data_IF_440656858657
#
_entry.id   IF_440656858657
#
_cell.length_a   1.000
_cell.length_b   1.000
_cell.length_c   1.000
_cell.angle_alpha   90.00
_cell.angle_beta   90.00
_cell.angle_gamma   90.00
#
_symmetry.space_group_name_H-M   'P 1'
#
loop_
_entity.id
_entity.type
_entity.pdbx_description
1 polymer ?
#
# COMPACT_ATOMS: atom_id res chain seq x y z
N UNK A 1 8.05 14.57 -13.84
CA UNK A 1 7.02 13.93 -13.11
C UNK A 1 7.42 12.55 -13.22
N UNK A 2 7.15 11.68 -12.35
CA UNK A 2 7.17 10.25 -13.23
C UNK A 2 5.67 9.84 -13.21
N UNK A 3 5.49 9.19 -14.48
CA UNK A 3 4.02 8.54 -14.98
C UNK A 3 3.17 7.53 -14.18
N UNK A 4 2.44 7.57 -13.22
CA UNK A 4 1.93 6.49 -12.38
C UNK A 4 1.04 5.58 -13.66
N UNK A 5 1.23 4.16 -13.56
CA UNK A 5 0.87 3.35 -13.90
C UNK A 5 -0.86 2.94 -14.32
N UNK A 6 -1.28 3.64 -12.80
CA UNK A 6 -2.87 3.41 -12.32
C UNK A 6 -3.40 5.33 -13.65
N UNK A 7 -2.43 5.77 -13.68
CA UNK A 7 -2.92 6.96 -15.01
C UNK A 7 -4.27 6.54 -15.98
N UNK A 8 -3.59 5.46 -16.63
CA UNK A 8 -4.28 4.85 -18.19
C UNK A 8 -5.36 4.50 -17.74
N UNK A 9 -4.95 3.72 -16.78
CA UNK A 9 -6.91 3.38 -15.65
C UNK A 9 -8.12 3.87 -15.65
N UNK A 10 -7.39 5.14 -14.88
CA UNK A 10 -8.29 6.38 -14.58
C UNK A 10 -8.46 6.98 -15.55
N UNK A 11 -8.01 7.16 -16.51
CA UNK A 11 -8.57 8.14 -17.66
C UNK A 11 -9.46 7.40 -18.31
N UNK A 12 -9.09 6.10 -18.51
CA UNK A 12 -9.93 5.00 -20.07
C UNK A 12 -11.42 4.90 -18.57
N UNK A 13 -11.62 5.39 -17.43
CA UNK A 13 -12.56 4.63 -16.60
C UNK A 13 -13.38 6.31 -16.17
N UNK A 14 -13.01 7.29 -16.93
CA UNK A 14 -13.80 8.52 -16.07
C UNK A 14 -15.46 9.06 -17.17
N UNK A 15 -15.97 9.27 -16.87
CA UNK A 15 -17.05 9.70 -17.22
C UNK A 15 -18.20 8.47 -17.66
N UNK A 16 -17.77 7.48 -16.59
CA UNK A 16 -18.49 6.01 -16.66
C UNK A 16 -19.90 6.07 -15.50
N UNK A 17 -20.30 7.11 -15.43
CA UNK A 17 -21.07 7.32 -14.16
C UNK A 17 -20.79 7.20 -12.96
N UNK A 18 -19.63 6.76 -12.57
CA UNK A 18 -19.27 6.40 -11.05
C UNK A 18 -17.81 7.15 -10.48
N UNK A 19 -18.13 7.58 -9.20
CA UNK A 19 -16.44 8.28 -8.87
C UNK A 19 -15.68 7.27 -9.08
N UNK A 20 -14.85 8.00 -8.91
CA UNK A 20 -13.31 7.39 -8.80
C UNK A 20 -12.28 8.01 -7.73
N UNK A 21 -11.81 7.16 -6.86
CA UNK A 21 -11.12 7.26 -5.77
C UNK A 21 -10.09 6.45 -5.39
N UNK A 22 -9.17 7.29 -5.20
CA UNK A 22 -7.60 7.16 -4.80
C UNK A 22 -7.37 7.03 -3.73
N UNK A 23 -7.32 5.64 -3.03
CA UNK A 23 -6.21 5.99 -1.73
C UNK A 23 -5.31 5.44 -1.66
N UNK A 24 -4.39 5.65 -0.92
CA UNK A 24 -3.42 5.57 0.00
C UNK A 24 -2.67 6.04 0.77
N UNK A 25 -0.98 5.67 0.81
CA UNK A 25 -0.70 6.31 2.02
C UNK A 25 -0.09 8.12 2.11
N UNK A 26 0.05 8.63 2.61
CA UNK A 26 0.23 9.92 2.75
C UNK A 26 1.83 10.07 1.77
N UNK A 27 1.92 10.99 1.08
CA UNK A 27 2.72 11.30 0.46
C UNK A 27 3.38 10.38 -0.71
N UNK A 28 2.33 9.58 -1.21
CA UNK A 28 2.36 9.00 -2.32
C UNK A 28 2.05 9.28 -3.62
N UNK A 29 1.89 10.66 -3.93
CA UNK A 29 1.65 11.13 -5.06
C UNK A 29 0.10 11.49 -4.97
N UNK A 30 -1.26 11.11 -4.51
CA UNK A 30 -2.59 11.10 -4.91
C UNK A 30 -3.09 12.07 -5.48
N UNK A 31 -2.64 13.59 -5.14
CA UNK A 31 -3.30 15.36 -5.17
C UNK A 31 -2.12 15.24 -6.55
N UNK A 32 -1.29 14.88 -6.92
CA UNK A 32 -0.07 14.79 -8.01
C UNK A 32 -0.68 13.79 -9.66
N UNK A 33 -0.91 12.82 -8.75
CA UNK A 33 -1.64 12.18 -9.94
C UNK A 33 -3.15 12.85 -10.95
N UNK A 34 -4.01 13.05 -9.79
CA UNK A 34 -5.18 14.21 -10.27
C UNK A 34 -4.47 15.33 -11.42
N UNK A 35 -3.53 15.90 -10.65
CA UNK A 35 -3.30 16.88 -11.34
C UNK A 35 -2.45 16.40 -13.15
N UNK A 36 -1.69 15.34 -12.48
CA UNK A 36 -1.12 14.63 -14.43
C UNK A 36 -3.04 14.34 -15.03
N UNK A 37 -3.74 13.70 -14.32
CA UNK A 37 -4.60 13.08 -15.58
C UNK A 37 -5.52 14.32 -15.92
N UNK A 38 -5.05 15.62 -15.16
CA UNK A 38 -6.15 16.59 -15.55
C UNK A 38 -5.31 17.38 -16.66
N UNK A 39 -4.08 16.98 -16.74
CA UNK A 39 -3.13 18.66 -17.25
C UNK A 39 -3.97 18.30 -18.46
N UNK A 40 -4.12 17.29 -19.37
CA UNK A 40 -4.44 17.42 -21.05
C UNK A 40 -6.18 17.43 -21.31
N UNK A 41 -6.82 18.08 -20.01
CA UNK A 41 -8.30 17.90 -20.58
C UNK A 41 -8.43 19.51 -20.29
N UNK A 42 -9.61 19.70 -21.04
CA UNK A 42 -10.40 21.15 -21.64
C UNK A 42 -11.66 21.24 -20.34
N UNK A 43 -12.04 20.29 -20.13
CA UNK A 43 -13.29 19.93 -18.58
C UNK A 43 -13.12 20.51 -18.15
N UNK A 44 -14.26 21.99 -17.70
CA UNK A 44 -14.03 22.43 -16.24
C UNK A 44 -14.11 21.77 -15.25
N UNK A 45 -13.07 21.94 -14.58
CA UNK A 45 -12.64 21.32 -13.28
C UNK A 45 -12.99 22.45 -12.00
N UNK A 46 -13.85 21.50 -11.08
CA UNK A 46 -13.67 22.05 -9.90
C UNK A 46 -12.92 21.22 -8.66
N UNK A 47 -11.64 22.06 -8.02
CA UNK A 47 -10.99 21.58 -7.46
C UNK A 47 -11.57 21.98 -5.93
N UNK A 48 -11.78 20.99 -4.66
CA UNK A 48 -12.27 20.70 -3.60
C UNK A 48 -11.18 20.61 -2.36
N UNK A 49 -10.39 21.05 -1.44
CA UNK A 49 -8.99 20.78 -0.77
C UNK A 49 -10.15 20.57 0.42
N UNK A 50 -9.98 19.63 1.24
CA UNK A 50 -10.77 19.44 2.45
C UNK A 50 -9.85 19.69 3.67
N UNK A 51 -8.39 20.01 3.35
CA UNK A 51 -7.62 20.80 4.28
C UNK A 51 -8.18 21.86 4.86
N UNK A 52 -9.02 22.69 3.87
CA UNK A 52 -9.48 23.93 4.65
C UNK A 52 -10.62 23.15 5.12
N UNK A 53 -11.07 24.14 6.37
CA UNK A 53 -12.10 24.27 7.29
C UNK A 53 -13.63 24.61 6.61
N UNK A 54 -13.47 25.87 5.80
CA UNK A 54 -14.79 26.23 4.67
C UNK A 54 -15.10 25.02 4.33
N UNK A 55 -14.17 24.51 3.34
CA UNK A 55 -14.56 23.20 2.52
C UNK A 55 -15.52 22.34 2.99
N UNK A 56 -14.99 21.84 4.33
CA UNK A 56 -15.57 21.09 4.93
C UNK A 56 -16.59 21.22 5.31
N UNK A 57 -16.92 22.19 6.08
CA UNK A 57 -18.20 22.83 6.31
C UNK A 57 -19.46 22.99 5.46
N UNK A 58 -18.69 23.45 4.40
CA UNK A 58 -19.70 23.37 3.23
C UNK A 58 -19.86 22.39 2.23
N UNK A 59 -19.30 21.20 2.39
CA UNK A 59 -19.36 19.77 1.73
C UNK A 59 -20.70 19.14 3.25
N UNK A 60 -20.30 19.34 4.33
CA UNK A 60 -20.47 17.85 5.28
C UNK A 60 -22.42 18.60 5.45
N UNK A 61 -22.55 19.75 4.96
CA UNK A 61 -23.90 20.21 5.34
C UNK A 61 -25.31 20.13 3.88
N UNK A 62 -24.27 20.38 2.96
CA UNK A 62 -24.46 20.77 1.21
C UNK A 62 -25.93 19.47 1.66
N UNK A 63 -26.90 20.07 1.02
CA UNK A 63 -28.14 19.26 0.59
C UNK A 63 -27.73 19.30 -1.30
N UNK A 64 -28.72 18.75 -2.34
CA UNK A 64 -28.45 19.07 -3.65
C UNK A 64 -28.70 19.91 -4.12
N UNK A 65 -29.48 21.26 -4.17
CA UNK A 65 -29.35 22.56 -4.62
C UNK A 65 -28.36 23.26 -4.09
N UNK A 66 -27.82 23.14 -3.35
CA UNK A 66 -26.10 23.70 -2.75
C UNK A 66 -25.34 23.17 -3.45
N UNK A 67 -25.27 21.88 -3.98
CA UNK A 67 -24.04 21.32 -4.22
C UNK A 67 -24.08 21.50 -5.88
N UNK A 68 -25.48 21.69 -6.69
CA UNK A 68 -25.83 22.11 -7.62
C UNK A 68 -25.42 23.44 -7.71
N UNK A 69 -25.44 24.24 -6.91
CA UNK A 69 -24.76 26.17 -6.63
C UNK A 69 -23.10 25.97 -6.88
N UNK A 70 -22.61 24.96 -5.90
CA UNK A 70 -21.23 24.75 -6.10
C UNK A 70 -20.56 24.14 -6.99
N UNK A 71 -21.32 22.89 -7.88
CA UNK A 71 -20.40 22.14 -8.72
C UNK A 71 -21.01 23.32 -10.14
N UNK A 72 -21.61 24.30 -10.32
CA UNK A 72 -22.01 24.87 -11.21
C UNK A 72 -21.95 24.48 -12.50
N UNK A 73 -20.90 24.83 -13.43
CA UNK A 73 -20.98 24.60 -14.91
C UNK A 73 -19.65 23.35 -15.13
N UNK A 74 -19.44 23.20 -13.78
CA UNK A 74 -17.68 22.52 -14.07
C UNK A 74 -17.97 20.35 -14.31
N UNK A 75 -17.18 20.03 -14.96
CA UNK A 75 -18.05 18.58 -15.69
C UNK A 75 -17.07 17.56 -15.01
N UNK A 76 -16.22 18.17 -14.07
CA UNK A 76 -14.62 17.42 -13.28
C UNK A 76 -15.05 18.36 -12.08
N UNK A 77 -15.03 16.93 -10.75
CA UNK A 77 -15.28 17.98 -9.47
C UNK A 77 -14.25 16.67 -8.69
N UNK A 78 -12.91 17.43 -8.06
CA UNK A 78 -11.60 16.45 -7.14
C UNK A 78 -12.11 17.19 -6.27
N UNK A 79 -12.26 16.54 -5.17
CA UNK A 79 -12.20 16.62 -3.72
C UNK A 79 -11.16 15.59 -3.16
N UNK A 80 -10.42 16.22 -2.61
CA UNK A 80 -9.20 16.23 -1.74
C UNK A 80 -9.41 15.92 -0.71
N UNK A 81 -8.18 14.82 -0.13
CA UNK A 81 -8.49 14.51 1.39
C UNK A 81 -9.81 14.18 1.90
N UNK A 82 -10.66 13.82 1.39
CA UNK A 82 -12.28 13.59 1.79
C UNK A 82 -12.60 12.89 2.68
N UNK A 83 -11.53 12.28 3.56
CA UNK A 83 -11.87 11.23 4.80
C UNK A 83 -11.62 12.71 5.94
N UNK A 84 -11.75 13.82 5.82
CA UNK A 84 -11.69 14.93 6.54
C UNK A 84 -13.13 15.71 7.16
N UNK A 85 -13.92 15.26 5.85
CA UNK A 85 -15.73 15.51 5.65
C UNK A 85 -16.32 14.56 6.71
N UNK A 86 -17.10 15.22 7.16
CA UNK A 86 -17.82 14.72 8.18
C UNK A 86 -18.85 13.68 6.90
N UNK A 87 -19.46 12.84 7.19
CA UNK A 87 -20.43 11.77 6.26
C UNK A 87 -20.18 12.01 4.82
N UNK A 88 -18.67 11.82 4.29
CA UNK A 88 -18.29 12.31 2.89
C UNK A 88 -19.12 11.52 1.93
N UNK A 89 -19.58 10.09 2.41
CA UNK A 89 -19.77 8.94 1.45
C UNK A 89 -21.19 9.61 1.41
N UNK A 90 -21.97 10.22 1.78
CA UNK A 90 -23.52 10.75 1.64
C UNK A 90 -23.20 12.08 0.42
N UNK A 91 -22.27 12.75 0.64
CA UNK A 91 -22.23 13.55 0.47
C UNK A 91 -22.01 13.31 -1.66
N UNK A 92 -20.74 12.15 -1.43
CA UNK A 92 -20.28 11.65 -2.73
C UNK A 92 -21.73 10.85 -3.53
N UNK A 93 -22.20 9.78 -3.13
CA UNK A 93 -23.42 9.35 -3.33
C UNK A 93 -24.42 10.51 -4.06
N UNK A 94 -24.81 11.30 -3.07
CA UNK A 94 -25.65 12.43 -3.87
C UNK A 94 -24.87 13.20 -5.07
N UNK A 95 -23.73 13.36 -5.21
CA UNK A 95 -23.11 14.19 -6.29
C UNK A 95 -23.54 12.98 -7.66
N UNK A 96 -22.59 11.60 -7.26
CA UNK A 96 -22.99 10.67 -8.01
C UNK A 96 -24.36 10.19 -8.36
N UNK A 97 -25.32 10.78 -8.02
CA UNK A 97 -26.89 9.83 -8.04
C UNK A 97 -27.29 11.00 -8.89
N UNK A 98 -26.99 12.43 -8.53
CA UNK A 98 -27.64 13.85 -9.23
C UNK A 98 -26.86 14.56 -10.30
N UNK A 99 -25.72 14.05 -10.60
CA UNK A 99 -25.44 15.15 -11.51
C UNK A 99 -24.00 13.70 -12.18
N UNK A 100 -25.24 13.09 -13.37
CA UNK A 100 -24.38 11.89 -13.82
C UNK A 100 -23.40 11.85 -14.86
N UNK A 101 -23.33 13.62 -15.30
CA UNK A 101 -22.64 14.21 -16.34
C UNK A 101 -21.13 14.40 -15.99
N UNK A 102 -21.41 14.74 -14.32
CA UNK A 102 -20.23 15.06 -13.44
C UNK A 102 -19.26 13.73 -13.13
N UNK A 103 -17.84 14.11 -13.86
CA UNK A 103 -16.44 13.02 -13.26
C UNK A 103 -16.44 13.33 -11.69
N UNK A 104 -17.20 12.20 -10.58
CA UNK A 104 -16.24 12.93 -9.28
C UNK A 104 -14.80 12.45 -9.04
N UNK A 105 -13.77 12.86 -8.68
CA UNK A 105 -12.59 12.58 -8.07
C UNK A 105 -12.00 12.28 -6.57
N UNK A 106 -11.87 11.59 -6.11
CA UNK A 106 -12.06 11.65 -4.91
C UNK A 106 -10.34 11.15 -4.41
N UNK A 107 -9.56 11.96 -3.55
CA UNK A 107 -8.34 11.43 -2.43
C UNK A 107 -8.62 10.87 -1.24
N UNK A 108 -8.35 9.62 -0.63
CA UNK A 108 -7.90 10.08 0.75
C UNK A 108 -6.89 9.27 1.21
N UNK A 109 -6.22 9.99 2.26
CA UNK A 109 -4.87 9.32 2.95
C UNK A 109 -5.02 7.88 3.64
N UNK A 110 -6.22 7.91 4.19
CA UNK A 110 -6.44 6.60 5.17
C UNK A 110 -7.51 5.76 4.97
N UNK A 111 -7.53 4.24 4.18
CA UNK A 111 -9.01 3.52 4.05
C UNK A 111 -9.43 3.16 5.05
N UNK A 112 -9.02 3.06 6.27
CA UNK A 112 -10.09 3.42 7.77
C UNK A 112 -10.75 4.24 7.83
N UNK A 113 -10.72 5.73 8.01
CA UNK A 113 -11.65 6.41 7.98
C UNK A 113 -12.80 6.47 6.56
N UNK A 114 -12.05 6.46 5.37
CA UNK A 114 -12.38 6.76 4.34
C UNK A 114 -13.76 5.42 4.06
N UNK A 115 -13.00 4.03 4.12
CA UNK A 115 -13.47 2.64 3.53
C UNK A 115 -14.50 3.06 4.90
N UNK A 116 -14.87 3.17 5.83
CA UNK A 116 -15.93 2.77 6.74
C UNK A 116 -17.44 3.92 6.22
N UNK A 117 -16.81 5.34 5.76
CA UNK A 117 -17.84 6.04 5.73
C UNK A 117 -18.34 6.28 4.15
N UNK A 118 -17.61 5.55 3.41
CA UNK A 118 -18.09 4.82 1.77
C UNK A 118 -18.35 3.73 1.20
N UNK A 119 -18.22 2.37 2.18
CA UNK A 119 -18.52 1.49 1.42
C UNK A 119 -20.40 1.00 1.49
N UNK A 120 -20.67 1.57 2.53
CA UNK A 120 -22.41 1.34 2.17
C UNK A 120 -22.90 2.39 1.42
N UNK A 121 -22.76 3.95 1.47
CA UNK A 121 -23.26 4.73 0.59
C UNK A 121 -22.61 4.43 -1.17
N UNK A 122 -21.34 4.15 -1.41
CA UNK A 122 -21.09 4.22 -2.93
C UNK A 122 -20.91 2.76 -3.35
N UNK A 123 -21.61 1.95 -2.68
CA UNK A 123 -21.76 0.17 -3.20
C UNK A 123 -22.35 0.34 -4.30
N UNK A 124 -21.66 -0.08 -6.03
CA UNK A 124 -21.97 -0.18 -7.13
C UNK A 124 -21.63 1.10 -7.39
N UNK A 125 -21.27 2.22 -7.72
CA UNK A 125 -20.84 3.69 -7.67
C UNK A 125 -19.27 3.93 -7.46
N UNK A 126 -18.83 3.54 -7.55
CA UNK A 126 -16.92 3.67 -7.15
C UNK A 126 -16.47 2.98 -8.03
N UNK A 127 -15.09 3.31 -8.86
CA UNK A 127 -14.16 2.36 -8.88
C UNK A 127 -12.88 3.04 -7.63
N UNK A 128 -12.41 2.25 -7.14
CA UNK A 128 -11.57 2.26 -6.08
C UNK A 128 -10.40 1.43 -6.47
N UNK A 129 -8.89 2.45 -6.29
CA UNK A 129 -7.85 2.46 -6.38
C UNK A 129 -6.73 2.38 -5.08
N UNK A 130 -5.52 1.74 -5.49
CA UNK A 130 -4.89 2.01 -4.37
C UNK A 130 -3.58 2.40 -5.13
N UNK A 131 -2.76 3.36 -4.63
CA UNK A 131 -1.27 4.13 -5.25
C UNK A 131 -0.95 4.05 -4.10
N UNK A 132 0.53 3.43 -3.82
CA UNK A 132 1.36 2.84 -3.30
C UNK A 132 2.40 3.75 -3.95
N UNK A 133 3.79 3.66 -3.46
CA UNK A 133 5.19 4.67 -3.41
C UNK A 133 5.64 3.49 -4.90
N UNK A 134 6.65 4.64 -5.43
CA UNK A 134 6.55 4.11 -7.07
C UNK A 134 7.20 2.64 -7.21
N UNK A 135 6.50 2.25 -8.10
CA UNK A 135 7.20 0.67 -8.49
C UNK A 135 8.05 0.76 -9.34
N UNK A 136 8.65 -0.58 -8.80
CA UNK A 136 9.46 -0.67 -10.35
C UNK A 136 9.62 -0.34 -11.76
N UNK A 137 8.14 -1.05 -12.39
CA UNK A 137 7.29 -0.58 -13.22
C UNK A 137 7.71 0.68 -13.82
N UNK A 138 6.96 1.75 -13.11
CA UNK A 138 7.16 2.85 -13.18
C UNK A 138 8.32 3.83 -13.08
N UNK A 139 10.10 3.47 -12.39
CA UNK A 139 10.79 3.53 -12.18
C UNK A 139 11.59 3.40 -13.93
N UNK A 140 11.46 2.05 -14.26
CA UNK A 140 11.71 1.13 -15.43
C UNK A 140 11.26 2.15 -16.17
N UNK A 141 9.68 2.37 -16.60
CA UNK A 141 9.61 3.32 -18.11
C UNK A 141 9.92 4.73 -17.77
N UNK A 142 10.55 5.30 -16.82
CA UNK A 142 10.99 6.67 -16.38
C UNK A 142 12.19 6.98 -16.56
N UNK A 143 13.48 5.97 -16.18
CA UNK A 143 14.45 6.64 -15.87
C UNK A 143 15.41 4.97 -16.90
N UNK A 144 14.92 3.68 -17.05
CA UNK A 144 15.48 2.53 -17.89
C UNK A 144 15.81 1.63 -17.14
N UNK A 145 16.08 0.51 -17.60
CA UNK A 145 17.14 -0.36 -17.14
C UNK A 145 18.16 0.23 -16.21
N UNK A 146 18.88 0.69 -16.41
CA UNK A 146 19.66 0.56 -15.77
C UNK A 146 20.08 1.41 -14.68
N UNK A 147 19.14 2.72 -14.64
CA UNK A 147 18.87 3.51 -13.64
C UNK A 147 18.21 2.23 -12.30
N UNK A 148 17.18 1.41 -12.84
CA UNK A 148 16.51 0.89 -11.80
C UNK A 148 17.43 -0.14 -11.19
N UNK A 149 18.39 -0.68 -11.69
CA UNK A 149 19.50 -1.57 -11.45
C UNK A 149 20.20 -0.81 -10.18
N UNK A 150 20.81 -0.02 -11.20
CA UNK A 150 22.03 1.12 -9.94
C UNK A 150 21.01 1.54 -8.70
N UNK A 151 20.14 2.05 -8.54
CA UNK A 151 18.97 2.26 -7.61
C UNK A 151 18.72 1.18 -6.59
N UNK A 152 19.04 -0.17 -6.88
CA UNK A 152 18.62 -1.04 -6.16
C UNK A 152 18.84 -0.57 -4.62
N UNK A 153 19.82 -0.67 -4.20
CA UNK A 153 20.67 -0.50 -2.89
C UNK A 153 19.81 0.69 -2.28
N UNK A 154 19.76 1.51 -3.14
CA UNK A 154 19.69 2.84 -2.66
C UNK A 154 17.76 3.01 -2.04
N UNK A 155 17.17 2.02 -2.58
CA UNK A 155 16.19 1.68 -2.56
C UNK A 155 15.93 0.71 -1.30
N UNK A 156 16.58 -0.08 -1.01
CA UNK A 156 16.55 -0.96 0.31
C UNK A 156 16.70 -0.52 1.32
N UNK A 157 17.37 0.41 1.07
CA UNK A 157 17.79 1.41 2.40
C UNK A 157 16.70 2.37 2.70
N UNK A 158 16.66 3.12 1.66
CA UNK A 158 15.66 4.67 1.50
C UNK A 158 13.89 4.50 1.24
N UNK A 159 13.90 3.35 0.60
CA UNK A 159 12.39 3.20 -0.09
C UNK A 159 12.59 4.15 -1.39
N UNK A 160 11.03 3.97 -1.67
CA UNK A 160 10.46 4.15 -3.12
C UNK A 160 9.79 5.17 -3.18
N UNK A 161 9.49 6.10 -1.65
CA UNK A 161 8.51 7.11 -1.90
C UNK A 161 9.18 8.37 -2.72
N UNK A 162 8.20 9.45 -3.33
CA UNK A 162 8.23 10.34 -4.41
C UNK A 162 9.19 11.09 -3.86
N UNK A 163 9.01 11.47 -2.95
CA UNK A 163 9.71 12.74 -2.18
C UNK A 163 11.20 12.38 -2.15
N UNK A 164 11.38 11.20 -1.63
CA UNK A 164 12.52 10.34 -1.24
C UNK A 164 13.43 10.50 -2.69
N UNK A 165 12.64 9.73 -3.40
CA UNK A 165 13.43 9.45 -4.56
C UNK A 165 13.78 10.61 -5.66
N UNK A 166 13.37 11.77 -5.35
CA UNK A 166 13.15 13.17 -5.65
C UNK A 166 14.98 14.11 -5.69
N UNK A 167 14.80 13.81 -3.84
CA UNK A 167 15.75 14.54 -3.08
C UNK A 167 16.92 13.32 -2.49
N UNK A 168 17.45 13.09 -3.00
CA UNK A 168 18.41 11.53 -3.01
C UNK A 168 19.55 11.95 -1.72
N UNK A 169 20.13 13.05 -1.78
CA UNK A 169 20.85 13.66 -0.60
C UNK A 169 20.28 14.04 0.74
N UNK A 170 18.62 14.10 0.87
CA UNK A 170 17.82 14.45 1.92
C UNK A 170 16.98 13.52 2.32
N UNK A 171 17.12 12.19 2.15
CA UNK A 171 16.25 10.69 2.50
C UNK A 171 16.37 10.63 3.32
N UNK A 172 17.28 10.81 4.14
CA UNK A 172 17.32 10.72 5.49
C UNK A 172 16.66 11.79 6.51
N UNK A 173 16.67 12.56 6.42
CA UNK A 173 15.79 13.79 6.95
C UNK A 173 14.08 13.65 6.66
N UNK A 174 13.97 13.78 5.05
CA UNK A 174 12.60 13.50 4.55
C UNK A 174 12.33 12.19 5.25
N UNK A 175 12.76 10.87 5.35
CA UNK A 175 12.01 9.41 6.07
C UNK A 175 11.84 9.93 7.10
N UNK A 176 12.96 10.60 8.21
CA UNK A 176 12.63 11.42 9.47
C UNK A 176 11.62 11.64 9.53
N UNK A 177 10.94 12.61 9.04
CA UNK A 177 10.16 13.95 8.63
C UNK A 177 8.70 13.27 8.37
N UNK A 178 8.93 12.33 7.51
CA UNK A 178 7.78 11.35 6.93
C UNK A 178 7.21 10.30 7.79
N UNK A 179 8.04 9.51 8.68
CA UNK A 179 7.63 9.13 9.75
C UNK A 179 7.31 9.47 11.36
N UNK A 180 7.74 10.72 11.54
CA UNK A 180 7.50 11.40 12.95
C UNK A 180 5.95 11.93 12.49
N UNK A 181 5.96 12.59 11.36
CA UNK A 181 4.31 13.24 10.91
C UNK A 181 3.50 12.38 10.56
N UNK A 182 3.40 11.29 9.86
CA UNK A 182 2.60 10.00 9.49
C UNK A 182 2.12 9.19 10.28
N UNK A 183 3.41 8.90 10.72
CA UNK A 183 2.92 7.58 11.66
C UNK A 183 2.32 7.91 13.05
N UNK A 184 2.51 9.17 13.62
CA UNK A 184 2.52 9.82 15.12
C UNK A 184 0.92 10.94 14.90
N UNK A 185 0.97 11.84 13.39
CA UNK A 185 -0.35 12.26 13.78
C UNK A 185 -1.54 11.55 13.25
N UNK A 186 -1.33 10.70 12.07
CA UNK A 186 -2.58 10.73 11.62
C UNK A 186 -3.18 9.47 12.41
N UNK A 187 -1.98 8.38 12.73
CA UNK A 187 -2.30 7.44 13.32
C UNK A 187 -2.96 7.89 14.99
N UNK A 188 -2.60 8.73 15.59
CA UNK A 188 -2.45 9.05 16.99
C UNK A 188 -3.94 9.93 16.82
N UNK A 189 -3.96 10.65 15.78
CA UNK A 189 -5.16 11.96 15.85
C UNK A 189 -6.64 10.74 15.54
N UNK A 190 -6.44 9.36 15.30
CA UNK A 190 -7.48 8.06 15.37
C UNK A 190 -8.09 7.93 16.61
N UNK A 191 -9.43 8.84 16.89
CA UNK A 191 -9.91 8.36 18.13
C UNK A 191 -9.82 6.91 19.35
N UNK A 192 -9.75 5.88 18.18
CA UNK A 192 -9.25 4.54 18.39
C UNK A 192 -7.90 4.44 18.94
N UNK A 193 -7.10 5.27 18.70
CA UNK A 193 -5.37 5.05 19.49
C UNK A 193 -5.38 5.92 20.64
N UNK A 194 -5.73 4.73 22.02
CA UNK A 194 -5.46 5.54 23.15
C UNK A 194 -4.36 5.54 23.72
N UNK A 195 -2.93 4.72 23.47
CA UNK A 195 -2.14 4.16 23.89
C UNK A 195 -0.94 4.46 22.82
N UNK A 196 -0.31 5.84 22.66
CA UNK A 196 0.53 6.17 21.69
C UNK A 196 2.00 5.48 21.65
N UNK A 197 2.31 5.71 22.56
CA UNK A 197 3.69 4.95 22.79
C UNK A 197 3.36 3.04 22.60
N UNK A 198 2.76 2.73 23.21
CA UNK A 198 2.44 1.15 23.07
C UNK A 198 2.46 0.76 21.25
N UNK A 199 1.52 1.57 20.67
CA UNK A 199 1.77 1.21 18.73
C UNK A 199 3.58 2.15 18.53
N UNK A 200 3.75 2.67 19.10
CA UNK A 200 5.24 2.81 18.81
C UNK A 200 6.32 1.74 18.72
N UNK A 201 5.73 1.28 19.81
CA UNK A 201 6.38 0.15 20.50
C UNK A 201 5.88 -1.36 19.57
N UNK A 202 4.83 -1.14 19.24
CA UNK A 202 4.21 -2.13 18.07
C UNK A 202 4.96 -2.45 17.10
N UNK A 203 5.26 -0.70 16.61
CA UNK A 203 5.79 -0.80 14.76
C UNK A 203 7.19 -1.46 15.24
N UNK A 204 8.21 -1.34 16.18
CA UNK A 204 9.29 -0.99 16.59
C UNK A 204 9.56 -2.85 16.54
N UNK A 205 8.42 -3.88 16.93
CA UNK A 205 8.39 -4.55 17.26
C UNK A 205 8.16 -5.39 15.76
N UNK A 206 7.56 -5.10 14.82
CA UNK A 206 7.12 -5.59 13.70
C UNK A 206 8.35 -5.10 12.95
N UNK A 207 8.86 -4.23 13.01
CA UNK A 207 9.82 -3.16 12.04
C UNK A 207 11.58 -4.69 12.55
N UNK A 208 11.37 -4.85 13.54
CA UNK A 208 12.51 -5.97 13.71
C UNK A 208 12.02 -7.44 13.36
N UNK A 209 11.10 -7.61 13.37
CA UNK A 209 10.62 -9.02 13.14
C UNK A 209 10.24 -9.13 11.63
N UNK A 210 10.02 -8.03 10.73
CA UNK A 210 10.29 -7.93 9.49
C UNK A 210 10.36 -9.75 8.89
N UNK A 211 9.55 -9.82 8.19
CA UNK A 211 9.58 -11.41 6.88
C UNK A 211 9.47 -12.67 8.50
N UNK A 212 9.89 -12.49 9.42
CA UNK A 212 9.54 -13.75 10.16
C UNK A 212 7.88 -14.09 10.70
N UNK A 213 7.88 -15.27 10.96
CA UNK A 213 6.44 -15.50 11.81
C UNK A 213 6.82 -14.97 13.43
N UNK A 214 5.06 -14.18 13.10
CA UNK A 214 4.98 -13.72 14.67
C UNK A 214 3.99 -14.30 14.86
N UNK A 215 3.16 -14.31 16.20
CA UNK A 215 2.03 -14.77 16.74
C UNK A 215 1.42 -12.95 17.61
N UNK A 216 0.24 -13.11 17.40
CA UNK A 216 -1.00 -11.54 18.46
C UNK A 216 0.09 -12.09 19.82
N UNK A 217 -0.01 -13.49 20.34
CA UNK A 217 0.32 -13.64 21.92
C UNK A 217 1.69 -13.06 21.98
N UNK A 218 3.07 -13.62 21.31
CA UNK A 218 3.72 -13.21 21.66
C UNK A 218 4.24 -11.73 20.90
N UNK A 219 3.61 -10.92 20.67
CA UNK A 219 3.64 -9.62 20.36
C UNK A 219 2.81 -8.12 21.56
N UNK A 220 2.05 -9.74 21.92
CA UNK A 220 1.64 -8.63 23.29
C UNK A 220 2.22 -8.58 24.06
N UNK A 221 3.01 -9.80 24.52
CA UNK A 221 3.70 -10.20 25.31
C UNK A 221 5.06 -9.32 25.71
N UNK A 222 5.98 -9.21 23.87
CA UNK A 222 6.90 -7.72 23.88
C UNK A 222 6.06 -6.43 24.14
N UNK A 223 5.30 -6.15 23.73
CA UNK A 223 4.86 -4.67 24.57
C UNK A 223 4.34 -4.80 24.95
N UNK A 224 3.49 -5.54 25.90
CA UNK A 224 3.22 -5.20 27.13
C UNK A 224 1.84 -5.01 27.55
N UNK A 225 0.72 -5.62 26.61
CA UNK A 225 -0.43 -5.53 26.35
C UNK A 225 -0.90 -6.95 26.31
N UNK A 226 -2.43 -6.77 25.95
CA UNK A 226 -3.20 -7.74 24.84
C UNK A 226 -3.69 -8.20 23.90
N UNK A 227 -3.93 -9.18 22.70
CA UNK A 227 -3.81 -9.45 22.11
C UNK A 227 -4.81 -8.76 21.30
N UNK A 228 -6.08 -8.49 21.87
CA UNK A 228 -7.09 -7.75 21.33
C UNK A 228 -6.47 -6.36 20.42
N UNK A 229 -5.55 -5.60 22.02
CA UNK A 229 -5.02 -4.59 21.46
C UNK A 229 -3.93 -4.81 20.15
N UNK A 230 -3.13 -5.97 20.24
CA UNK A 230 -2.30 -5.92 19.29
C UNK A 230 -3.07 -6.08 17.76
N UNK A 231 -4.31 -6.97 18.10
CA UNK A 231 -5.04 -6.91 16.55
C UNK A 231 -5.72 -5.69 16.21
N UNK A 232 -5.83 -5.15 17.25
CA UNK A 232 -6.65 -3.73 16.60
C UNK A 232 -5.99 -2.79 16.13
N UNK A 233 -4.15 -2.65 16.66
CA UNK A 233 -3.55 -1.88 16.40
C UNK A 233 -3.21 -2.02 14.83
N UNK A 234 -2.22 -3.86 14.74
CA UNK A 234 -2.10 -4.01 13.70
C UNK A 234 -3.25 -3.78 12.09
N UNK A 235 -4.55 -3.82 12.66
CA UNK A 235 -5.51 -3.54 11.29
C UNK A 235 -5.34 -2.09 11.26
N UNK A 236 -5.09 -1.21 12.10
CA UNK A 236 -5.03 0.27 11.92
C UNK A 236 -3.71 0.32 11.41
N UNK A 237 -2.57 -0.64 11.87
CA UNK A 237 -1.70 -0.10 10.50
C UNK A 237 -1.39 -0.68 9.36
N UNK A 238 -2.30 -1.68 8.72
CA UNK A 238 -2.40 -2.33 7.65
C UNK A 238 -3.87 -1.44 6.98
N UNK A 239 -4.62 -0.62 7.27
CA UNK A 239 -5.58 0.03 6.70
C UNK A 239 -4.73 1.45 6.44
N UNK A 240 -3.71 2.13 7.54
CA UNK A 240 -3.23 3.43 6.92
C UNK A 240 -1.86 2.91 5.93
N UNK A 241 -2.06 1.39 5.60
CA UNK A 241 -0.63 1.40 3.99
C UNK A 241 0.37 1.29 5.14
N UNK A 242 0.81 1.09 6.07
CA UNK A 242 2.23 1.02 6.83
C UNK A 242 2.74 -0.08 6.36
N UNK A 243 2.23 -1.23 6.90
CA UNK A 243 2.55 -2.84 6.62
C UNK A 243 0.88 -3.22 6.01
N UNK A 244 1.47 -4.67 5.52
CA UNK A 244 0.89 -5.65 5.36
C UNK A 244 0.83 -7.16 5.52
N UNK A 245 0.05 -8.49 5.70
CA UNK A 245 -0.20 -9.42 6.32
C UNK A 245 0.35 -10.34 5.61
N UNK A 246 0.62 -11.69 5.19
CA UNK A 246 0.88 -12.70 4.66
C UNK A 246 0.07 -13.64 5.61
N UNK A 247 -0.74 -14.19 5.46
CA UNK A 247 -1.09 -15.89 6.05
C UNK A 247 -0.46 -17.27 5.55
N UNK A 248 -0.22 -17.93 6.33
CA UNK A 248 0.51 -19.44 6.16
C UNK A 248 -0.64 -19.79 5.34
N UNK A 249 -0.06 -20.12 4.14
CA UNK A 249 -1.43 -21.34 3.59
C UNK A 249 -1.25 -22.45 4.11
N UNK A 250 -2.66 -23.18 3.73
CA UNK A 250 -3.51 -24.28 4.25
C UNK A 250 -4.53 -24.95 3.58
N UNK A 251 -4.84 -25.57 3.18
CA UNK A 251 -6.33 -25.96 2.75
C UNK A 251 -7.20 -26.18 3.40
N UNK A 252 -7.53 -26.22 4.60
CA UNK A 252 -8.26 -26.27 5.92
C UNK A 252 -8.01 -24.33 6.26
N UNK A 253 -8.97 -23.64 5.73
CA UNK A 253 -9.44 -22.10 5.89
C UNK A 253 -8.92 -22.18 7.71
N UNK A 254 -9.54 -22.91 8.53
CA UNK A 254 -9.85 -22.78 10.13
C UNK A 254 -8.65 -23.22 10.81
N UNK A 255 -7.51 -23.71 10.37
CA UNK A 255 -5.80 -23.95 10.56
C UNK A 255 -5.22 -22.42 9.89
N UNK A 256 -5.81 -22.16 8.48
CA UNK A 256 -4.80 -21.28 7.99
C UNK A 256 -5.33 -19.66 8.42
N UNK A 257 -6.50 -19.53 9.35
CA UNK A 257 -6.65 -18.16 10.41
C UNK A 257 -5.29 -18.43 11.76
N UNK A 258 -5.69 -19.52 11.84
CA UNK A 258 -4.62 -19.52 13.34
C UNK A 258 -3.63 -19.70 13.33
N UNK A 259 -2.82 -19.83 12.23
CA UNK A 259 -1.18 -19.79 11.97
C UNK A 259 -0.41 -18.53 12.09
N UNK A 260 0.41 -18.27 12.28
CA UNK A 260 1.45 -17.51 12.91
C UNK A 260 0.94 -16.86 11.36
N UNK A 261 1.58 -15.12 11.67
CA UNK A 261 1.25 -14.52 10.51
C UNK A 261 3.11 -13.80 10.22
N UNK A 262 3.07 -13.50 9.24
CA UNK A 262 4.68 -12.71 8.44
C UNK A 262 3.92 -11.43 8.47
N UNK A 263 4.31 -9.95 8.82
CA UNK A 263 4.20 -9.04 8.87
C UNK A 263 5.66 -7.88 7.52
N UNK A 264 5.04 -7.56 6.51
CA UNK A 264 6.10 -6.70 5.73
C UNK A 264 5.73 -5.28 5.90
N UNK A 265 6.54 -4.53 5.17
CA UNK A 265 6.03 -3.14 4.99
C UNK A 265 5.85 -2.92 3.76
N UNK A 266 4.84 -1.67 3.29
CA UNK A 266 4.75 -1.49 2.45
C UNK A 266 6.05 -1.18 1.42
N UNK A 267 6.78 -0.27 2.56
CA UNK A 267 8.17 0.13 1.71
C UNK A 267 9.24 -0.11 2.97
N UNK A 268 10.22 -0.13 2.37
CA UNK A 268 11.48 -0.25 3.17
C UNK A 268 11.97 1.06 3.73
N UNK A 269 12.28 1.98 3.47
CA UNK A 269 12.87 3.61 4.05
C UNK A 269 11.94 3.88 5.40
N UNK A 270 10.52 3.48 5.28
CA UNK A 270 9.77 3.59 6.84
C UNK A 270 9.89 2.87 7.37
N UNK A 271 10.33 1.69 7.08
CA UNK A 271 10.53 0.23 8.05
C UNK A 271 11.78 0.65 8.41
N UNK A 272 12.94 1.39 7.72
CA UNK A 272 14.31 1.75 7.93
C UNK A 272 14.34 2.71 9.00
N UNK A 273 13.18 3.45 8.67
CA UNK A 273 13.57 5.02 9.60
C UNK A 273 12.64 5.01 10.84
N UNK A 274 11.36 3.74 11.06
CA UNK A 274 11.21 3.53 12.16
C UNK A 274 12.55 2.88 13.11
N UNK A 275 13.26 2.39 12.97
CA UNK A 275 14.37 1.55 13.32
C UNK A 275 15.57 2.43 13.43
N UNK A 276 15.72 3.64 12.71
CA UNK A 276 16.96 4.68 12.29
C UNK A 276 17.90 4.06 12.12
N UNK A 277 17.63 3.03 11.22
CA UNK A 277 18.78 2.46 10.89
C UNK A 277 19.19 2.59 8.90
N UNK A 278 19.83 3.55 8.48
CA UNK A 278 19.97 3.77 7.36
C UNK A 278 21.52 3.35 6.95
N UNK A 279 22.40 2.26 8.15
CA UNK A 279 23.74 1.78 7.33
C UNK A 279 23.57 1.06 6.17
N UNK A 280 25.44 1.26 4.81
CA UNK A 280 25.32 0.79 4.19
C UNK A 280 24.74 -0.90 4.58
N UNK A 281 23.73 -1.40 3.01
CA UNK A 281 23.87 -2.89 2.87
C UNK A 281 25.15 -3.91 3.43
N UNK A 282 26.29 -3.57 2.80
CA UNK A 282 27.59 -4.01 3.88
C UNK A 282 27.47 -4.25 5.07
N UNK A 283 27.47 -3.06 5.68
CA UNK A 283 27.24 -2.72 7.27
C UNK A 283 26.14 -3.57 7.84
N UNK A 284 25.00 -4.40 7.58
CA UNK A 284 24.24 -4.72 7.69
C UNK A 284 23.60 -6.42 8.07
N UNK A 285 22.98 -6.64 8.95
CA UNK A 285 22.68 -8.37 9.36
C UNK A 285 21.34 -8.42 8.67
N UNK A 286 20.43 -7.67 8.57
CA UNK A 286 19.39 -7.95 7.70
C UNK A 286 18.79 -7.32 6.59
N UNK A 287 20.03 -7.61 5.81
CA UNK A 287 19.90 -7.55 4.25
C UNK A 287 19.40 -8.58 3.57
N UNK A 288 18.74 -9.79 4.02
CA UNK A 288 18.27 -10.56 3.68
C UNK A 288 16.66 -10.28 3.55
N UNK A 289 16.18 -9.98 4.99
CA UNK A 289 15.18 -9.63 5.59
C UNK A 289 13.98 -7.95 4.45
N UNK A 290 14.94 -7.20 4.34
CA UNK A 290 15.10 -6.00 3.30
C UNK A 290 14.86 -6.59 2.41
N UNK A 291 15.54 -7.81 1.52
CA UNK A 291 15.28 -7.82 0.44
C UNK A 291 13.84 -8.56 0.17
N UNK A 292 13.73 -9.66 0.88
CA UNK A 292 12.15 -10.51 0.90
C UNK A 292 10.93 -9.27 1.03
N UNK A 293 11.19 -8.23 2.09
CA UNK A 293 9.81 -6.91 2.13
C UNK A 293 10.10 -6.70 0.78
N UNK A 294 11.39 -5.99 0.07
CA UNK A 294 11.15 -5.03 -1.06
C UNK A 294 10.70 -6.43 -2.14
N UNK A 295 11.46 -7.19 -2.61
CA UNK A 295 10.90 -7.52 -3.64
C UNK A 295 8.66 -8.35 -3.66
N UNK A 296 8.41 -8.52 -2.38
CA UNK A 296 7.22 -8.89 -1.87
C UNK A 296 6.28 -7.76 -2.40
N UNK A 297 6.54 -6.61 -1.62
CA UNK A 297 6.11 -5.46 -2.11
C UNK A 297 6.25 -5.07 -3.21
N UNK A 298 7.22 -5.41 -4.29
CA UNK A 298 7.16 -4.71 -5.57
C UNK A 298 5.99 -5.72 -6.25
N UNK A 299 6.27 -7.11 -6.12
CA UNK A 299 5.28 -7.88 -6.24
C UNK A 299 4.04 -7.95 -6.55
N UNK A 300 3.34 -7.48 -5.75
CA UNK A 300 2.03 -6.45 -5.17
C UNK A 300 2.18 -5.41 -5.73
N UNK A 301 2.93 -4.72 -5.68
CA UNK A 301 2.88 -3.67 -6.86
C UNK A 301 2.05 -3.63 -8.14
N UNK A 302 3.49 -4.61 -8.89
CA UNK A 302 3.05 -5.28 -10.32
C UNK A 302 2.09 -5.86 -10.42
N UNK A 303 1.34 -6.52 -9.48
CA UNK A 303 -0.15 -7.36 -9.50
C UNK A 303 -0.99 -6.54 -9.57
N UNK A 304 -0.96 -5.26 -8.66
CA UNK A 304 -2.12 -4.41 -8.87
C UNK A 304 -1.87 -3.59 -9.93
N UNK A 305 -0.58 -3.11 -10.14
CA UNK A 305 -0.98 -2.27 -11.69
C UNK A 305 -1.76 -3.06 -12.39
N UNK A 306 -1.23 -4.67 -12.94
CA UNK A 306 -1.50 -5.12 -13.77
C UNK A 306 -3.36 -5.26 -13.62
N UNK A 307 -3.99 -4.80 -12.60
CA UNK A 307 -5.14 -5.75 -12.24
C UNK A 307 -5.26 -7.00 -12.37
N UNK A 308 -4.39 -7.36 -11.65
CA UNK A 308 -4.26 -9.04 -11.63
C UNK A 308 -4.53 -9.41 -9.79
N UNK A 309 -5.57 -10.15 -10.05
CA UNK A 309 -6.34 -10.57 -8.48
C UNK A 309 -5.84 -11.84 -7.90
N UNK A 310 -4.48 -12.04 -7.03
CA UNK A 310 -3.92 -12.84 -6.70
C UNK A 310 -4.25 -13.22 -5.09
N UNK A 311 -4.29 -14.57 -4.72
CA UNK A 311 -4.17 -14.58 -3.14
C UNK A 311 -2.68 -14.59 -2.87
N UNK A 312 -2.49 -14.70 -1.84
CA UNK A 312 -0.76 -13.90 -1.61
C UNK A 312 -0.61 -14.86 -0.17
N UNK A 313 0.07 -15.64 -0.01
CA UNK A 313 0.70 -16.41 1.09
C UNK A 313 2.17 -16.76 1.07
N UNK A 314 2.54 -17.35 2.30
CA UNK A 314 4.01 -17.92 2.99
C UNK A 314 3.44 -19.44 2.93
N UNK A 315 4.21 -20.40 2.92
CA UNK A 315 3.92 -21.77 3.23
C UNK A 315 5.02 -22.15 4.14
N UNK A 316 5.10 -23.28 5.03
CA UNK A 316 5.82 -23.62 5.82
C UNK A 316 5.37 -24.92 6.76
N UNK A 317 5.83 -25.69 7.17
CA UNK A 317 5.54 -27.03 7.65
C UNK A 317 6.05 -27.62 8.98
N UNK A 318 5.30 -28.11 9.93
CA UNK A 318 6.15 -28.31 10.98
C UNK A 318 7.21 -28.79 10.95
N UNK A 319 7.67 -29.44 10.00
CA UNK A 319 9.12 -30.03 9.47
C UNK A 319 10.23 -29.27 9.09
N UNK A 320 10.03 -27.46 8.88
CA UNK A 320 10.79 -26.42 8.59
C UNK A 320 11.04 -26.34 7.27
N UNK A 321 9.83 -26.74 6.63
CA UNK A 321 10.02 -26.69 4.71
C UNK A 321 9.39 -25.63 4.52
N UNK A 322 10.12 -24.71 3.86
CA UNK A 322 9.54 -23.47 3.56
C UNK A 322 9.25 -22.73 2.12
N UNK A 323 8.23 -21.81 1.95
CA UNK A 323 7.99 -20.94 0.85
C UNK A 323 7.81 -20.11 1.13
N UNK A 324 8.90 -18.64 1.25
CA UNK A 324 9.27 -17.28 1.66
C UNK A 324 7.49 -16.87 0.91
N UNK A 325 7.51 -16.83 -0.32
CA UNK A 325 6.02 -16.42 -1.06
C UNK A 325 5.40 -17.31 -1.78
N UNK A 326 4.49 -17.16 -1.95
CA UNK A 326 3.33 -18.02 -3.17
C UNK A 326 1.98 -16.88 -3.19
N UNK A 327 1.97 -17.25 -4.88
CA UNK A 327 0.97 -16.61 -5.38
C UNK A 327 -0.25 -17.59 -6.08
N UNK A 328 -1.57 -17.55 -5.61
CA UNK A 328 -2.35 -18.56 -5.93
C UNK A 328 -3.58 -17.84 -6.89
N UNK A 329 -4.02 -18.23 -8.03
CA UNK A 329 -4.54 -17.39 -8.91
C UNK A 329 -5.18 -19.04 -10.05
N UNK A 330 -7.03 -19.05 -9.58
CA UNK A 330 -7.44 -20.53 -10.22
C UNK A 330 -7.05 -21.38 -10.04
N UNK A 331 -6.66 -22.19 -8.78
CA UNK A 331 -6.09 -22.69 -8.08
C UNK A 331 -4.78 -23.35 -8.50
N UNK A 332 -3.92 -22.56 -9.28
CA UNK A 332 -2.42 -22.51 -9.67
C UNK A 332 -1.81 -21.39 -9.16
N UNK A 333 -0.12 -22.30 -8.79
CA UNK A 333 0.73 -21.49 -7.85
C UNK A 333 1.64 -20.77 -8.53
N UNK A 334 2.30 -19.57 -8.58
CA UNK A 334 3.43 -19.07 -8.30
C UNK A 334 4.39 -19.18 -7.17
N UNK A 335 5.52 -19.38 -7.07
CA UNK A 335 6.10 -20.10 -5.91
C UNK A 335 7.72 -18.99 -5.74
N UNK A 336 7.84 -18.22 -5.05
CA UNK A 336 8.87 -17.36 -5.15
C UNK A 336 9.72 -18.06 -3.75
N UNK A 337 10.88 -17.62 -3.56
CA UNK A 337 11.93 -17.97 -2.58
C UNK A 337 13.38 -16.57 -2.85
N UNK A 338 13.20 -16.02 -1.87
CA UNK A 338 14.12 -14.89 -1.94
C UNK A 338 15.85 -15.38 -1.41
N UNK A 339 16.37 -14.60 -2.45
CA UNK A 339 17.86 -14.68 -1.93
C UNK A 339 18.74 -14.02 -2.46
N UNK A 340 19.19 -12.52 -1.60
CA UNK A 340 19.81 -11.59 -1.67
C UNK A 340 21.57 -12.08 -1.87
N UNK A 341 21.98 -13.26 -1.61
CA UNK A 341 23.23 -13.57 -2.34
C UNK A 341 22.54 -14.66 -3.46
N UNK A 342 23.27 -14.44 -4.49
CA UNK A 342 23.18 -15.10 -6.09
C UNK A 342 23.71 -16.42 -5.81
N UNK A 343 24.79 -16.76 -5.11
CA UNK A 343 25.38 -18.71 -4.71
C UNK A 343 24.90 -19.09 -3.92
N UNK A 344 23.51 -18.40 -3.12
CA UNK A 344 22.45 -19.30 -2.28
C UNK A 344 21.47 -20.11 -3.11
N UNK A 345 21.57 -19.49 -4.54
CA UNK A 345 20.31 -19.74 -5.45
C UNK A 345 19.98 -20.91 -5.69
N UNK A 346 20.58 -22.01 -5.20
CA UNK A 346 20.59 -23.68 -5.59
C UNK A 346 19.53 -24.26 -4.62
N UNK A 347 18.66 -23.44 -3.90
CA UNK A 347 18.00 -23.72 -2.95
C UNK A 347 16.62 -24.97 -4.01
N UNK A 348 16.26 -26.07 -3.18
CA UNK A 348 15.11 -26.44 -4.13
C UNK A 348 13.64 -26.39 -3.41
N UNK A 349 12.74 -26.18 -3.78
CA UNK A 349 11.54 -26.01 -3.62
C UNK A 349 10.63 -27.39 -3.13
N UNK A 350 10.27 -27.11 -1.47
CA UNK A 350 9.51 -28.75 -1.39
C UNK A 350 9.18 -29.85 -2.15
N UNK A 351 9.79 -30.97 -2.20
CA UNK A 351 8.84 -31.59 -3.34
C UNK A 351 7.40 -32.09 -2.47
N UNK A 352 7.46 -31.92 -1.21
CA UNK A 352 5.77 -31.92 -0.59
C UNK A 352 4.56 -31.20 -1.19
N UNK A 353 5.49 -29.81 -1.64
CA UNK A 353 4.47 -29.10 -1.90
C UNK A 353 3.91 -29.08 -3.79
N UNK A 354 5.10 -29.26 -4.17
CA UNK A 354 5.35 -30.32 -5.88
C UNK A 354 4.44 -30.78 -5.94
N UNK A 355 4.31 -32.25 -4.95
CA UNK A 355 3.70 -33.15 -5.46
C UNK A 355 1.85 -32.96 -5.32
N UNK A 356 1.68 -32.05 -3.93
CA UNK A 356 0.43 -31.77 -3.32
C UNK A 356 -0.62 -30.35 -4.24
N UNK A 357 0.30 -29.96 -5.16
CA UNK A 357 -0.24 -28.55 -5.63
C UNK A 357 -0.32 -28.24 -7.05
N UNK A 358 -1.48 -27.92 -8.13
CA UNK A 358 -0.66 -27.70 -9.66
C UNK A 358 0.32 -26.10 -9.30
N UNK A 359 1.49 -26.71 -9.60
CA UNK A 359 2.60 -24.91 -9.94
C UNK A 359 2.95 -24.67 -11.18
N UNK A 360 2.32 -22.99 -11.40
CA UNK A 360 2.23 -22.68 -12.67
C UNK A 360 4.11 -22.39 -13.12
N UNK A 361 4.67 -21.45 -12.32
CA UNK A 361 5.95 -21.36 -11.97
C UNK A 361 6.40 -21.00 -10.69
N UNK A 362 7.92 -21.10 -11.25
CA UNK A 362 8.63 -21.08 -9.83
C UNK A 362 9.95 -20.54 -9.92
N UNK A 363 10.25 -19.33 -9.35
CA UNK A 363 11.70 -18.56 -9.21
C UNK A 363 12.11 -18.92 -7.61
N UNK A 364 13.93 -18.94 -7.90
CA UNK A 364 14.63 -18.04 -6.50
C UNK A 364 14.80 -16.70 -6.98
N UNK A 365 14.29 -15.63 -6.36
CA UNK A 365 14.65 -14.38 -6.80
C UNK A 365 15.73 -13.49 -6.04
N UNK A 366 16.67 -13.35 -7.26
CA UNK A 366 18.01 -12.53 -6.77
C UNK A 366 17.91 -11.34 -7.13
N UNK A 367 18.91 -10.58 -6.81
CA UNK A 367 19.38 -8.69 -7.23
C UNK A 367 19.58 -9.09 -8.81
N UNK A 368 19.92 -10.19 -9.63
CA UNK A 368 19.79 -10.72 -11.30
C UNK A 368 18.98 -10.75 -11.67
N UNK A 369 17.89 -10.98 -11.59
CA UNK A 369 16.51 -11.98 -12.17
C UNK A 369 14.95 -11.28 -11.35
N UNK A 370 15.01 -10.23 -10.36
CA UNK A 370 14.22 -9.74 -10.10
C UNK A 370 12.87 -9.50 -10.53
N UNK A 371 13.70 -8.45 -11.70
CA UNK A 371 13.29 -7.30 -12.58
C UNK A 371 11.84 -8.18 -13.43
N UNK A 372 12.40 -8.89 -14.22
CA UNK A 372 11.29 -9.88 -14.65
C UNK A 372 9.92 -9.99 -14.07
N UNK A 373 9.67 -10.20 -12.95
CA UNK A 373 8.67 -10.17 -11.98
C UNK A 373 8.12 -9.35 -11.82
N UNK A 374 8.44 -8.14 -11.20
CA UNK A 374 8.08 -6.76 -11.01
C UNK A 374 7.58 -6.08 -12.18
N UNK A 375 8.37 -5.62 -13.34
CA UNK A 375 7.56 -4.74 -14.27
C UNK A 375 6.47 -4.90 -15.40
N UNK A 376 5.92 -5.82 -14.87
CA UNK A 376 4.40 -6.56 -16.05
C UNK A 376 3.39 -4.92 -15.86
#
# INVERSE_FOLDING_TARGET
>A
MIRRQIQDTIEARMFYGKAIIVIGARQVGKSTLFKMVLENRDEPTLMLNCDEPEVRELLAKANSSELRLLIGNNLIVVIDEAQRVENIGMVLKRITDNFPDVQLLVTGSSSFELQNKLNEPLTGRKFEYHLSPFSTGELMKAHGLLSVKQTLENRLIYGSYPDIMNHETDAKELLYNLSNSYLYKDLLNLESVRRPALLSKLLTALALQVTSEVSYNELAQTVGTDNKTVEKYIDLLEKCYIIFKLNGFSRNLRTELKRAKKFYFYDNGIRNAILQNFAPLALRQDVGALWENFFISERMKANQNAGRYVNSYFWRTSQQQEIDYLEECDGQFCLFEMKWNPKRANTKFPASFLSAYQVKDKCIVTPENWIDWVIE
#
